data_IF_013162001183
#
_entry.id   IF_013162001183
#
_cell.length_a   1.000
_cell.length_b   1.000
_cell.length_c   1.000
_cell.angle_alpha   90.00
_cell.angle_beta   90.00
_cell.angle_gamma   90.00
#
_symmetry.space_group_name_H-M   'P 1'
#
loop_
_entity.id
_entity.type
_entity.pdbx_description
1 polymer ?
#
# COMPACT_ATOMS: atom_id res chain seq x y z
N UNK A 1 -39.38 -54.08 43.23
CA UNK A 1 -39.51 -52.34 42.70
C UNK A 1 -38.31 -51.67 42.76
N UNK A 2 -37.33 -52.17 41.99
CA UNK A 2 -35.84 -51.31 41.31
C UNK A 2 -35.90 -51.29 39.54
N UNK A 3 -36.76 -50.44 38.81
CA UNK A 3 -36.47 -50.48 37.51
C UNK A 3 -36.42 -48.60 37.16
N UNK A 4 -36.85 -48.18 38.18
CA UNK A 4 -36.38 -46.51 37.86
C UNK A 4 -34.88 -46.21 38.08
N UNK A 5 -34.15 -47.10 38.78
CA UNK A 5 -32.46 -46.31 38.63
C UNK A 5 -31.70 -46.60 37.36
N UNK A 6 -31.99 -47.70 36.74
CA UNK A 6 -31.36 -47.60 35.37
C UNK A 6 -31.93 -47.46 33.97
N UNK A 7 -33.36 -46.96 34.10
CA UNK A 7 -34.37 -45.75 33.27
C UNK A 7 -33.03 -44.24 33.51
N UNK A 8 -33.65 -44.03 34.58
CA UNK A 8 -32.91 -42.55 34.80
C UNK A 8 -31.58 -42.67 34.36
N UNK A 9 -30.33 -43.46 34.82
CA UNK A 9 -28.97 -43.75 34.27
C UNK A 9 -28.47 -43.82 32.24
N UNK A 10 -29.72 -44.41 31.79
CA UNK A 10 -29.78 -44.30 30.39
C UNK A 10 -30.52 -42.56 29.97
N UNK A 11 -31.42 -42.13 30.47
CA UNK A 11 -31.71 -41.10 30.19
C UNK A 11 -30.50 -39.82 29.94
N UNK A 12 -29.80 -39.82 31.35
CA UNK A 12 -28.72 -38.75 32.04
C UNK A 12 -27.77 -39.52 30.92
N UNK A 13 -27.62 -40.51 30.17
CA UNK A 13 -26.48 -40.54 29.45
C UNK A 13 -26.76 -40.06 28.14
N UNK A 14 -27.98 -40.04 27.72
CA UNK A 14 -28.58 -39.98 26.66
C UNK A 14 -28.86 -38.37 26.22
N UNK A 15 -29.38 -37.70 27.11
CA UNK A 15 -29.19 -36.25 27.73
C UNK A 15 -27.97 -35.90 27.62
N UNK A 16 -26.69 -36.21 27.64
CA UNK A 16 -25.52 -36.09 28.12
C UNK A 16 -24.79 -35.97 26.62
N UNK A 17 -25.29 -37.07 25.62
CA UNK A 17 -24.67 -37.28 24.49
C UNK A 17 -25.42 -35.80 23.50
N UNK A 18 -26.31 -35.87 23.66
CA UNK A 18 -27.25 -35.43 23.11
C UNK A 18 -27.07 -33.62 22.96
N UNK A 19 -26.53 -33.24 24.58
CA UNK A 19 -26.18 -31.63 25.06
C UNK A 19 -24.53 -31.97 23.77
N UNK A 20 -23.85 -32.58 24.18
CA UNK A 20 -22.82 -32.67 23.70
C UNK A 20 -22.54 -32.44 21.87
N UNK A 21 -23.46 -33.32 21.19
CA UNK A 21 -23.70 -33.54 19.95
C UNK A 21 -24.28 -31.78 19.27
N UNK A 22 -25.69 -31.30 20.67
CA UNK A 22 -25.85 -29.89 20.05
C UNK A 22 -24.85 -28.79 20.06
N UNK A 23 -23.96 -29.07 21.38
CA UNK A 23 -22.78 -27.94 21.35
C UNK A 23 -21.42 -28.05 20.01
N UNK A 24 -21.46 -29.52 19.57
CA UNK A 24 -20.50 -29.41 18.43
C UNK A 24 -21.24 -29.25 17.19
N UNK A 25 -22.58 -29.27 17.27
CA UNK A 25 -23.13 -28.41 16.08
C UNK A 25 -22.92 -27.52 16.05
N UNK A 26 -23.33 -26.41 17.12
CA UNK A 26 -23.42 -25.33 17.01
C UNK A 26 -22.26 -24.57 17.41
N UNK A 27 -20.96 -25.17 17.53
CA UNK A 27 -19.63 -24.30 17.31
C UNK A 27 -18.92 -24.75 16.02
N UNK A 28 -19.54 -25.88 15.11
CA UNK A 28 -19.05 -26.31 13.56
C UNK A 28 -19.56 -25.50 12.53
N UNK A 29 -21.13 -25.21 13.15
CA UNK A 29 -21.68 -23.67 12.41
C UNK A 29 -21.24 -22.65 12.99
N UNK A 30 -20.98 -22.53 13.89
CA UNK A 30 -20.39 -20.60 13.87
C UNK A 30 -18.88 -20.93 13.31
N UNK A 31 -18.13 -22.21 13.56
CA UNK A 31 -16.70 -22.09 13.02
C UNK A 31 -17.04 -22.14 11.52
N UNK A 32 -17.91 -22.21 10.79
CA UNK A 32 -18.36 -21.96 8.96
C UNK A 32 -18.63 -20.79 8.97
N UNK A 33 -19.57 -19.97 9.71
CA UNK A 33 -20.08 -18.84 9.11
C UNK A 33 -19.93 -17.57 10.21
N UNK A 34 -19.00 -17.91 10.88
CA UNK A 34 -18.10 -17.05 11.85
C UNK A 34 -17.79 -16.17 11.25
N UNK A 35 -17.23 -14.25 11.73
CA UNK A 35 -16.42 -13.81 11.32
C UNK A 35 -14.79 -14.42 11.25
N UNK A 36 -14.44 -15.08 12.19
CA UNK A 36 -13.21 -15.87 12.00
C UNK A 36 -13.00 -17.05 11.15
N UNK A 37 -13.90 -17.72 10.49
CA UNK A 37 -13.71 -18.93 9.78
C UNK A 37 -13.22 -18.71 8.55
N UNK A 38 -12.88 -19.98 7.27
CA UNK A 38 -12.43 -20.33 6.80
C UNK A 38 -12.49 -18.60 5.59
N UNK A 39 -13.88 -18.74 5.15
CA UNK A 39 -14.79 -17.63 4.62
C UNK A 39 -13.97 -16.17 4.53
N UNK A 40 -13.83 -15.61 6.08
CA UNK A 40 -13.68 -14.37 6.27
C UNK A 40 -12.09 -14.18 5.91
N UNK A 41 -11.17 -14.58 5.30
CA UNK A 41 -9.95 -14.52 4.72
C UNK A 41 -9.94 -14.08 3.32
N UNK A 42 -11.28 -14.09 2.49
CA UNK A 42 -11.43 -14.07 1.48
C UNK A 42 -11.31 -12.35 1.16
N UNK A 43 -12.53 -11.65 1.97
CA UNK A 43 -12.92 -9.98 1.56
C UNK A 43 -11.54 -9.31 2.14
N UNK A 44 -10.95 -9.83 3.18
CA UNK A 44 -9.59 -9.28 4.12
C UNK A 44 -8.50 -9.13 3.03
N UNK A 45 -8.16 -10.52 2.20
CA UNK A 45 -7.22 -10.59 0.88
C UNK A 45 -7.48 -10.01 0.32
N UNK A 46 -8.83 -9.66 -0.38
CA UNK A 46 -9.15 -8.83 -1.54
C UNK A 46 -9.12 -7.20 -1.13
N UNK A 47 -9.41 -6.59 -0.22
CA UNK A 47 -8.80 -5.44 0.59
C UNK A 47 -7.34 -5.22 1.00
N UNK A 48 -6.37 -6.24 1.47
CA UNK A 48 -5.02 -6.21 1.25
C UNK A 48 -4.37 -6.21 -0.48
N UNK A 49 -4.85 -6.77 -1.26
CA UNK A 49 -4.43 -6.82 -2.22
C UNK A 49 -4.65 -5.25 -3.10
N UNK A 50 -6.32 -4.99 -2.99
CA UNK A 50 -6.42 -3.29 -3.06
C UNK A 50 -4.98 -2.38 -2.50
N UNK A 51 -5.41 -2.39 -1.44
CA UNK A 51 -4.70 -1.34 -0.78
C UNK A 51 -2.88 -1.39 -0.79
N UNK A 52 -2.94 -2.86 -1.48
CA UNK A 52 -1.31 -2.75 -1.63
C UNK A 52 -0.96 -2.29 -3.11
N UNK A 53 -2.10 -2.83 -3.88
CA UNK A 53 -1.73 -1.60 -5.21
C UNK A 53 -2.02 -0.99 -5.18
N UNK A 54 -2.83 0.21 -4.77
CA UNK A 54 -2.78 1.59 -4.67
C UNK A 54 -1.24 2.46 -4.10
N UNK A 55 -0.90 1.77 -2.85
CA UNK A 55 0.23 2.45 -2.61
C UNK A 55 1.44 2.36 -3.02
N UNK A 56 1.78 0.75 -4.39
CA UNK A 56 2.72 1.15 -5.01
C UNK A 56 2.19 2.44 -6.57
N UNK A 57 1.24 2.64 -6.81
CA UNK A 57 0.98 3.83 -7.34
C UNK A 57 1.34 4.69 -7.01
N UNK A 58 1.04 5.26 -5.04
CA UNK A 58 1.27 6.17 -4.62
C UNK A 58 3.09 6.28 -4.33
N UNK A 59 3.06 5.72 -4.77
CA UNK A 59 4.74 5.22 -4.06
C UNK A 59 5.51 5.73 -5.60
N UNK A 60 4.85 5.62 -6.46
CA UNK A 60 5.46 5.78 -7.98
C UNK A 60 5.36 6.73 -8.48
N UNK A 61 4.25 7.72 -7.88
CA UNK A 61 3.90 9.06 -8.24
C UNK A 61 4.50 10.35 -7.26
N UNK A 62 4.38 9.62 -6.09
CA UNK A 62 5.84 10.39 -5.23
C UNK A 62 7.10 10.20 -5.60
N UNK A 63 7.48 8.91 -5.66
CA UNK A 63 9.46 9.18 -6.75
C UNK A 63 9.33 10.08 -8.13
N UNK A 64 8.07 10.01 -8.82
CA UNK A 64 8.38 11.01 -9.89
C UNK A 64 8.07 12.64 -9.54
N UNK A 65 7.22 13.00 -8.66
CA UNK A 65 7.47 14.23 -8.07
C UNK A 65 8.25 14.13 -7.76
N UNK A 66 9.33 13.81 -6.25
CA UNK A 66 10.61 13.81 -6.28
C UNK A 66 11.58 14.35 -7.14
N UNK A 67 11.87 13.87 -7.93
CA UNK A 67 12.34 13.44 -9.58
C UNK A 67 12.50 14.95 -9.63
N UNK A 68 11.35 15.40 -10.09
CA UNK A 68 10.71 17.14 -10.35
C UNK A 68 10.69 17.54 -9.42
N UNK A 69 10.75 17.25 -8.66
CA UNK A 69 10.98 18.44 -7.11
C UNK A 69 12.64 18.67 -7.00
N UNK A 70 13.72 17.64 -7.31
CA UNK A 70 14.88 17.90 -7.25
C UNK A 70 15.32 18.04 -8.36
N UNK A 71 15.09 18.24 -9.89
CA UNK A 71 15.23 18.94 -10.90
C UNK A 71 14.72 20.46 -10.55
N UNK A 72 13.82 20.86 -9.82
CA UNK A 72 13.81 22.25 -9.41
C UNK A 72 14.45 22.97 -8.29
N UNK A 73 14.90 21.90 -7.44
CA UNK A 73 15.49 22.78 -6.43
C UNK A 73 16.40 23.46 -6.86
N UNK A 74 16.36 24.80 -6.76
CA UNK A 74 18.18 25.48 -6.87
C UNK A 74 19.06 25.27 -5.90
N UNK A 75 19.18 24.68 -5.18
CA UNK A 75 20.28 23.82 -4.52
C UNK A 75 21.59 23.36 -5.34
N UNK A 76 21.06 23.01 -7.00
CA UNK A 76 21.90 22.74 -7.18
C UNK A 76 21.96 23.24 -8.94
N UNK A 77 21.59 24.62 -8.78
CA UNK A 77 21.49 25.55 -10.04
C UNK A 77 23.16 26.25 -10.02
N UNK A 78 23.67 25.56 -11.05
CA UNK A 78 25.00 26.19 -10.97
C UNK A 78 25.37 27.86 -11.07
N UNK A 79 26.12 28.23 -10.19
CA UNK A 79 26.52 29.59 -10.43
C UNK A 79 26.73 30.08 -12.09
N UNK A 80 27.10 29.17 -12.50
CA UNK A 80 28.18 29.32 -13.93
C UNK A 80 27.00 29.10 -14.76
N UNK A 81 26.13 28.23 -14.87
CA UNK A 81 24.60 28.28 -16.23
C UNK A 81 23.69 29.46 -15.48
N UNK A 82 23.93 29.93 -14.71
CA UNK A 82 23.49 31.61 -14.27
C UNK A 82 24.19 32.80 -15.08
N UNK A 83 25.35 32.95 -14.90
CA UNK A 83 26.38 33.60 -15.39
C UNK A 83 26.30 33.57 -17.06
N UNK A 84 26.28 32.49 -17.39
CA UNK A 84 26.43 32.11 -18.63
C UNK A 84 24.85 32.57 -19.20
N UNK A 85 23.99 32.98 -18.69
CA UNK A 85 22.60 32.88 -19.44
C UNK A 85 22.71 34.58 -19.39
N UNK A 86 23.20 35.22 -18.64
CA UNK A 86 23.17 36.50 -18.19
C UNK A 86 23.89 37.43 -18.91
N UNK A 87 25.24 36.42 -19.05
CA UNK A 87 26.05 36.85 -20.41
C UNK A 87 25.62 36.96 -22.02
N UNK A 88 24.65 35.79 -22.40
CA UNK A 88 24.03 35.60 -23.31
C UNK A 88 22.60 36.66 -23.86
N UNK A 89 22.44 37.09 -22.47
CA UNK A 89 21.34 37.61 -22.66
C UNK A 89 21.64 39.24 -22.91
N UNK A 90 22.90 40.03 -21.90
CA UNK A 90 23.30 41.09 -21.86
C UNK A 90 24.03 41.37 -22.94
N UNK A 91 24.79 40.54 -23.82
CA UNK A 91 25.44 40.28 -25.02
C UNK A 91 27.12 40.98 -23.91
N UNK A 92 27.12 40.31 -22.92
CA UNK A 92 28.61 40.77 -22.13
C UNK A 92 29.39 39.68 -22.60
N UNK A 93 30.61 39.95 -23.14
CA UNK A 93 31.94 39.28 -22.99
C UNK A 93 32.84 40.02 -22.02
N UNK A 94 33.63 38.59 -21.63
CA UNK A 94 34.30 38.70 -20.34
C UNK A 94 35.95 39.11 -21.03
N UNK A 95 36.56 40.62 -19.94
CA UNK A 95 38.16 40.95 -20.78
C UNK A 95 38.87 39.77 -21.60
N UNK A 96 38.59 38.80 -21.12
CA UNK A 96 39.62 38.03 -21.47
C UNK A 96 39.23 36.84 -22.41
N UNK A 97 38.06 37.21 -23.28
CA UNK A 97 37.28 36.41 -23.89
C UNK A 97 37.95 37.07 -25.86
N UNK A 98 37.92 36.34 -26.93
CA UNK A 98 38.55 37.22 -27.85
C UNK A 98 37.39 36.93 -28.58
N UNK A 99 37.17 38.54 -28.87
CA UNK A 99 35.91 38.55 -29.66
C UNK A 99 36.27 39.17 -31.44
N UNK A 100 35.55 38.40 -32.35
CA UNK A 100 36.45 38.51 -33.59
C UNK A 100 34.75 38.74 -34.59
N UNK A 101 34.97 40.33 -34.54
CA UNK A 101 34.00 40.99 -35.85
C UNK A 101 33.44 40.36 -36.87
N UNK A 102 33.03 39.31 -37.25
CA UNK A 102 32.62 39.48 -38.80
C UNK A 102 31.77 39.72 -39.27
N UNK A 103 32.49 40.82 -40.67
CA UNK A 103 31.84 41.46 -41.47
C UNK A 103 30.52 40.54 -42.39
N UNK A 104 29.27 40.75 -41.74
CA UNK A 104 28.47 39.89 -42.98
C UNK A 104 28.46 40.62 -44.45
N UNK A 105 28.74 40.23 -45.49
CA UNK A 105 28.63 40.50 -46.56
C UNK A 105 27.36 39.91 -47.20
N UNK A 106 26.42 41.46 -47.34
CA UNK A 106 25.54 41.23 -47.97
C UNK A 106 25.82 40.87 -49.46
#
# INVERSE_FOLDING_TARGET
>A
MVKHTRLKSLLTGLALYALAAMMIGYFGVNAYTGKYGLTARGELDQEIIALTSELVRLKKERAEGELRVSSLRSSGLDPDMLDERVRFQLDYAHPRDLVKVIRQRN
#
